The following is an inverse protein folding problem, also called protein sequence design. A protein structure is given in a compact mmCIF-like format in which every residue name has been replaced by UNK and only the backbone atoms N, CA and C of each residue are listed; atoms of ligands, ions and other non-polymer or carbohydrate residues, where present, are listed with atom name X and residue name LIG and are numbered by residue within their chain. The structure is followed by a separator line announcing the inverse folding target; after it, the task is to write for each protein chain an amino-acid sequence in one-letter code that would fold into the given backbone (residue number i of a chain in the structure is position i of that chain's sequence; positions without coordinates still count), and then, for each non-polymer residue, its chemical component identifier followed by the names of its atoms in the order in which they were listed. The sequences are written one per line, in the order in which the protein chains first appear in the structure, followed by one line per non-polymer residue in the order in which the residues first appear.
data_IF_459931547297
#
_entry.id   IF_459931547297
#
_cell.length_a   1.000
_cell.length_b   1.000
_cell.length_c   1.000
_cell.angle_alpha   90.00
_cell.angle_beta   90.00
_cell.angle_gamma   90.00
#
_symmetry.space_group_name_H-M   'P 1'
#
loop_
_entity.id
_entity.type
_entity.pdbx_description
1 polymer ?
#
# COMPACT_ATOMS: atom_id res chain seq x y z
N UNK A 1 -24.37 -1.48 -8.72
CA UNK A 1 -23.99 -1.56 -7.36
C UNK A 1 -23.78 -0.13 -7.17
N UNK A 2 -24.21 0.50 -5.99
CA UNK A 2 -24.49 1.63 -5.73
C UNK A 2 -23.11 2.47 -5.19
N UNK A 3 -23.00 3.33 -5.17
CA UNK A 3 -21.67 4.28 -5.25
C UNK A 3 -20.68 3.94 -4.15
N UNK A 4 -22.03 3.64 -2.97
CA UNK A 4 -21.17 3.47 -1.64
C UNK A 4 -20.66 1.94 -1.61
N UNK A 5 -21.45 1.04 -2.07
CA UNK A 5 -21.07 -0.34 -2.36
C UNK A 5 -19.97 -0.08 -3.16
N UNK A 6 -19.41 0.74 -4.18
CA UNK A 6 -17.83 0.66 -4.14
C UNK A 6 -16.87 0.97 -3.42
N UNK A 7 -17.41 2.29 -3.07
CA UNK A 7 -16.36 3.09 -1.88
C UNK A 7 -15.85 1.76 -0.57
N UNK A 8 -17.15 1.28 0.08
CA UNK A 8 -16.73 0.01 0.67
C UNK A 8 -15.83 -0.96 0.38
N UNK A 9 -16.27 -1.44 -1.00
CA UNK A 9 -15.64 -2.68 -1.04
C UNK A 9 -14.42 -2.39 -1.25
N UNK A 10 -14.14 -1.11 -1.99
CA UNK A 10 -12.59 -0.58 -2.23
C UNK A 10 -11.75 -0.33 -0.66
N UNK A 11 -12.35 -0.11 -0.12
CA UNK A 11 -11.86 0.53 1.67
C UNK A 11 -11.35 -1.37 2.06
N UNK A 12 -12.47 -2.38 1.81
CA UNK A 12 -11.97 -3.36 2.06
C UNK A 12 -10.80 -3.67 1.10
N UNK A 13 -10.73 -3.91 0.04
CA UNK A 13 -9.90 -4.54 -0.71
C UNK A 13 -8.78 -3.86 -0.73
N UNK A 14 -8.75 -2.47 -0.14
CA UNK A 14 -7.57 -1.63 0.24
C UNK A 14 -6.83 -2.39 1.67
N UNK A 15 -7.39 -2.51 2.80
CA UNK A 15 -6.83 -3.19 3.88
C UNK A 15 -6.38 -4.84 3.72
N UNK A 16 -7.17 -5.61 2.96
CA UNK A 16 -6.83 -6.55 2.06
C UNK A 16 -5.34 -6.74 1.54
N UNK A 17 -5.14 -5.69 0.92
CA UNK A 17 -4.26 -5.56 -0.71
C UNK A 17 -2.36 -5.47 0.66
N UNK A 18 -3.19 -4.41 1.77
CA UNK A 18 -1.84 -4.27 2.82
C UNK A 18 -1.49 -4.80 3.66
N UNK A 19 -2.65 -6.00 4.12
CA UNK A 19 -2.47 -7.45 4.67
C UNK A 19 -1.36 -8.15 4.11
N UNK A 20 -1.98 -8.49 3.06
CA UNK A 20 -1.12 -9.46 2.08
C UNK A 20 0.42 -8.71 1.88
N UNK A 21 0.72 -7.54 1.59
CA UNK A 21 1.71 -6.64 1.68
C UNK A 21 3.12 -6.59 2.44
N UNK A 22 2.17 -7.10 3.73
CA UNK A 22 2.90 -6.97 5.18
C UNK A 22 3.59 -8.67 5.33
N UNK A 23 2.29 -9.57 5.29
CA UNK A 23 2.84 -10.39 4.70
C UNK A 23 4.28 -10.83 4.30
N UNK A 24 4.14 -10.74 2.65
CA UNK A 24 5.31 -10.51 1.80
C UNK A 24 6.42 -10.08 2.15
N UNK A 25 6.54 -8.61 3.14
CA UNK A 25 7.62 -8.45 3.61
C UNK A 25 8.11 -8.73 4.48
N UNK A 26 7.07 -9.55 5.56
CA UNK A 26 7.89 -10.19 6.86
C UNK A 26 8.46 -11.73 6.45
N UNK A 27 7.96 -12.39 5.26
CA UNK A 27 8.56 -13.87 4.60
C UNK A 27 9.88 -13.28 4.49
N UNK A 28 10.04 -11.78 3.79
CA UNK A 28 11.59 -11.27 3.28
C UNK A 28 12.33 -11.19 4.41
N UNK A 29 11.81 -10.67 5.57
CA UNK A 29 12.44 -10.80 6.73
C UNK A 29 12.84 -11.90 7.57
N UNK A 30 12.42 -12.66 7.19
CA UNK A 30 12.37 -13.69 7.83
C UNK A 30 13.93 -14.98 6.76
N UNK A 31 13.57 -14.49 5.52
CA UNK A 31 14.85 -14.72 4.94
C UNK A 31 14.09 -16.31 3.52
N UNK A 32 12.59 -16.15 3.57
CA UNK A 32 11.60 -16.43 2.37
C UNK A 32 10.55 -17.23 3.32
N UNK A 33 9.82 -17.99 1.85
CA UNK A 33 8.34 -18.64 2.69
C UNK A 33 8.55 -20.17 3.00
N UNK A 34 7.70 -20.60 3.54
CA UNK A 34 7.88 -21.87 3.93
C UNK A 34 7.52 -22.76 2.43
N UNK A 35 8.25 -23.74 2.25
CA UNK A 35 8.12 -24.71 0.52
C UNK A 35 9.28 -23.99 0.02
N UNK A 36 10.23 -23.10 -0.09
CA UNK A 36 11.37 -22.63 -1.26
C UNK A 36 11.24 -22.29 -2.11
N UNK A 37 10.38 -21.19 -2.06
CA UNK A 37 10.26 -20.22 -2.88
C UNK A 37 11.68 -18.86 -2.64
N UNK A 38 12.29 -18.97 -3.82
CA UNK A 38 13.33 -18.26 -4.08
C UNK A 38 13.68 -17.01 -3.39
N UNK A 39 13.94 -16.61 -2.56
CA UNK A 39 13.84 -15.33 -1.91
C UNK A 39 13.96 -13.78 -3.36
N UNK A 40 14.83 -13.93 -3.91
CA UNK A 40 14.96 -12.51 -4.99
C UNK A 40 13.54 -13.20 -6.40
N UNK A 41 12.43 -14.18 -6.24
CA UNK A 41 11.38 -14.08 -6.73
C UNK A 41 10.62 -13.49 -5.98
N UNK A 42 10.54 -13.47 -4.54
CA UNK A 42 9.35 -13.31 -3.42
C UNK A 42 9.86 -11.57 -3.27
N UNK A 43 10.69 -11.00 -3.29
CA UNK A 43 11.35 -9.80 -3.80
C UNK A 43 10.70 -9.53 -4.57
N UNK A 44 10.81 -9.83 -5.53
CA UNK A 44 10.38 -9.19 -7.39
C UNK A 44 9.28 -9.01 -7.20
N UNK A 45 7.86 -10.28 -6.61
CA UNK A 45 6.77 -9.96 -6.43
C UNK A 45 6.03 -9.27 -5.67
N UNK A 46 6.80 -8.93 -4.59
CA UNK A 46 6.85 -7.94 -3.68
C UNK A 46 6.54 -6.49 -4.16
N UNK A 47 8.06 -6.00 -4.70
CA UNK A 47 8.42 -5.21 -5.45
C UNK A 47 7.43 -4.79 -6.44
N UNK A 48 6.71 -6.01 -7.33
CA UNK A 48 5.61 -5.63 -7.87
C UNK A 48 4.41 -5.21 -7.79
N UNK A 49 4.01 -5.99 -6.85
CA UNK A 49 2.78 -6.06 -6.44
C UNK A 49 2.32 -4.46 -5.48
N UNK A 50 3.49 -3.89 -4.80
CA UNK A 50 3.60 -2.76 -4.18
C UNK A 50 3.39 -1.42 -4.98
N UNK A 51 3.69 -1.46 -6.19
CA UNK A 51 4.04 -0.44 -7.09
C UNK A 51 2.60 -0.34 -8.06
N UNK A 52 2.30 -1.62 -8.46
CA UNK A 52 1.13 -2.01 -9.18
C UNK A 52 0.07 -1.07 -7.78
N UNK A 53 -0.15 -1.79 -6.78
CA UNK A 53 -1.07 -1.34 -5.80
C UNK A 53 -0.97 0.75 -5.70
N UNK A 54 0.17 1.04 -5.57
CA UNK A 54 0.32 2.64 -5.31
C UNK A 54 -0.04 3.47 -6.75
N UNK A 55 0.36 2.81 -7.71
CA UNK A 55 0.12 3.78 -8.82
C UNK A 55 -1.39 3.71 -8.89
N UNK A 56 -1.97 2.19 -9.05
CA UNK A 56 -3.80 2.22 -8.96
C UNK A 56 -4.15 3.54 -7.94
N UNK A 57 -4.10 3.92 -6.99
CA UNK A 57 -4.40 4.56 -6.18
C UNK A 57 -4.12 6.29 -6.76
N UNK A 58 -2.77 6.37 -6.60
CA UNK A 58 -2.62 7.67 -7.42
C UNK A 58 -3.22 7.79 -8.99
N UNK A 59 -3.51 7.17 -9.70
CA UNK A 59 -4.07 7.36 -11.28
C UNK A 59 -5.84 7.31 -10.96
N UNK A 60 -6.05 6.45 -10.05
CA UNK A 60 -7.26 5.70 -10.38
C UNK A 60 -8.02 6.48 -9.40
N UNK A 61 -8.10 5.94 -7.79
CA UNK A 61 -8.72 6.16 -6.65
C UNK A 61 -8.70 7.27 -6.05
N UNK A 62 -7.33 8.19 -6.28
CA UNK A 62 -7.09 9.30 -5.58
C UNK A 62 -7.79 10.59 -5.87
N UNK A 63 -8.06 10.34 -7.36
CA UNK A 63 -8.69 11.65 -8.21
C UNK A 63 -9.95 11.15 -8.21
N UNK A 64 -10.60 10.15 -8.05
CA UNK A 64 -11.86 9.86 -7.80
C UNK A 64 -12.33 10.44 -6.41
N UNK A 65 -12.02 10.36 -5.39
CA UNK A 65 -12.12 10.81 -3.93
C UNK A 65 -11.93 12.27 -4.04
N UNK A 66 -10.84 13.05 -4.63
CA UNK A 66 -10.60 13.81 -4.49
C UNK A 66 -11.87 14.82 -5.39
N UNK A 67 -12.50 14.12 -6.06
CA UNK A 67 -13.83 15.34 -7.06
C UNK A 67 -14.95 14.70 -6.09
N UNK A 68 -14.92 14.05 -5.14
CA UNK A 68 -16.14 14.24 -4.06
C UNK A 68 -15.83 14.22 -2.54
N UNK A 69 -14.47 14.27 -2.15
CA UNK A 69 -14.12 15.06 -0.78
C UNK A 69 -13.41 15.82 -1.19
N UNK A 70 -13.40 16.46 -1.90
CA UNK A 70 -12.60 17.69 -1.68
C UNK A 70 -11.29 18.27 -0.55
N UNK A 71 -12.00 17.80 0.52
CA UNK A 71 -11.37 17.62 1.71
C UNK A 71 -9.87 17.03 2.01
N UNK A 72 -10.18 16.01 1.13
CA UNK A 72 -9.46 14.99 1.46
C UNK A 72 -7.59 15.38 0.51
N UNK A 73 -7.81 16.56 -0.08
CA UNK A 73 -6.68 16.57 -1.33
C UNK A 73 -5.65 16.84 -0.73
N UNK A 74 -5.31 17.33 0.25
CA UNK A 74 -3.84 17.32 1.41
C UNK A 74 -3.98 16.70 1.57
N UNK A 75 -4.44 15.99 2.03
CA UNK A 75 -3.89 14.37 2.91
C UNK A 75 -3.36 13.60 1.47
N UNK A 76 -4.40 13.26 0.58
CA UNK A 76 -3.63 12.56 -0.55
C UNK A 76 -2.70 12.86 -1.12
N UNK A 77 -2.84 14.31 -1.23
CA UNK A 77 -1.04 15.04 -1.71
C UNK A 77 -0.12 14.45 -0.58
N UNK A 78 -0.21 14.28 -0.07
CA UNK A 78 0.93 13.69 1.20
C UNK A 78 1.00 12.18 0.91
N UNK A 79 -0.18 11.37 0.79
CA UNK A 79 0.46 10.32 0.11
C UNK A 79 0.99 9.85 -1.17
N UNK A 80 0.84 10.45 -1.90
CA UNK A 80 1.25 10.86 -3.25
C UNK A 80 2.90 11.15 -3.10
N UNK A 81 3.21 11.65 -1.80
CA UNK A 81 4.66 11.99 -1.80
C UNK A 81 5.35 10.75 -1.23
N UNK A 82 4.76 10.23 -0.24
CA UNK A 82 4.80 8.71 0.26
C UNK A 82 5.07 7.81 -0.60
N UNK A 83 4.19 7.93 -1.43
CA UNK A 83 4.61 6.53 -3.10
C UNK A 83 5.67 7.21 -3.83
N UNK A 84 5.98 8.68 -3.39
CA UNK A 84 7.37 9.17 -4.66
C UNK A 84 8.30 7.80 -3.77
N UNK A 85 8.62 8.12 -2.15
CA UNK A 85 9.79 8.16 -1.23
C UNK A 85 9.82 6.20 -1.51
N UNK A 86 8.85 6.16 -1.07
CA UNK A 86 8.48 4.26 -1.12
C UNK A 86 9.11 3.96 -2.29
N UNK A 87 8.53 4.45 -3.88
CA UNK A 87 9.01 3.46 -4.98
C UNK A 87 10.50 4.03 -5.18
N UNK A 88 10.84 5.01 -4.40
CA UNK A 88 12.52 5.32 -4.37
C UNK A 88 13.47 4.07 -3.74
N UNK A 89 12.69 3.68 -2.07
CA UNK A 89 13.40 2.70 -1.68
C UNK A 89 13.22 1.36 -2.63
N UNK A 90 11.72 0.99 -3.05
CA UNK A 90 11.68 -0.25 -3.73
C UNK A 90 12.72 -0.17 -5.16
N UNK A 91 13.53 0.70 -5.19
CA UNK A 91 14.05 0.25 -6.53
C UNK A 91 15.25 0.12 -6.32
N UNK A 92 15.68 0.61 -5.14
CA UNK A 92 17.24 -0.05 -4.34
C UNK A 92 16.97 -1.35 -3.30
N UNK A 93 16.06 -1.79 -3.11
CA UNK A 93 15.92 -2.50 -2.24
C UNK A 93 16.51 -3.82 -2.85
N UNK A 94 17.33 -5.08 -2.19
CA UNK A 94 17.45 -6.15 -2.70
C UNK A 94 17.40 -7.23 -1.78
N UNK A 95 16.87 -8.58 -2.28
CA UNK A 95 16.79 -9.64 -0.98
C UNK A 95 17.36 -9.95 -0.01
N UNK A 96 18.90 -9.75 -0.40
CA UNK A 96 19.94 -10.00 0.00
C UNK A 96 20.64 -9.07 1.26
N UNK A 97 19.79 -7.78 1.12
CA UNK A 97 19.82 -6.42 2.16
C UNK A 97 18.86 -6.57 3.44
N UNK A 98 19.35 -7.23 4.47
CA UNK A 98 17.83 -7.40 5.16
C UNK A 98 17.91 -5.87 6.26
N UNK A 99 18.81 -4.60 6.16
CA UNK A 99 18.58 -3.52 7.33
C UNK A 99 17.67 -2.37 5.95
N UNK A 100 18.12 -2.66 4.66
CA UNK A 100 17.08 -2.00 3.55
C UNK A 100 15.62 -2.52 3.82
N UNK A 101 15.82 -3.94 3.92
CA UNK A 101 14.47 -4.74 4.25
C UNK A 101 13.53 -4.19 4.99
N UNK A 102 14.15 -4.04 6.00
CA UNK A 102 13.20 -3.79 7.76
C UNK A 102 13.35 -1.97 7.52
N UNK A 103 14.40 -1.51 6.95
CA UNK A 103 14.17 -0.36 7.09
C UNK A 103 12.50 -0.19 5.78
N UNK A 104 12.33 -0.58 4.93
CA UNK A 104 11.43 -0.36 4.05
C UNK A 104 10.32 -1.25 4.83
N UNK A 105 9.98 -1.38 5.55
CA UNK A 105 8.82 -1.97 5.90
C UNK A 105 9.03 -1.74 7.28
N UNK A 106 9.43 -0.93 7.81
CA UNK A 106 9.22 0.41 9.04
C UNK A 106 8.44 1.05 8.44
N UNK A 107 8.82 1.50 7.33
CA UNK A 107 8.58 2.81 6.55
C UNK A 107 6.69 2.67 5.50
N UNK A 108 6.92 1.41 5.31
CA UNK A 108 5.51 0.71 5.06
C UNK A 108 4.25 0.70 6.07
N UNK A 109 4.61 0.20 7.05
CA UNK A 109 3.89 -0.51 8.25
C UNK A 109 3.27 1.89 8.31
N UNK A 110 4.09 2.27 8.75
CA UNK A 110 3.66 3.61 9.24
C UNK A 110 2.94 4.22 7.92
N UNK A 111 3.16 4.05 6.61
CA UNK A 111 2.31 4.55 5.72
C UNK A 111 0.93 4.13 5.50
N UNK A 112 0.94 2.22 5.71
CA UNK A 112 -0.43 1.91 6.06
C UNK A 112 -1.44 2.16 6.81
N UNK A 113 -0.72 2.38 7.83
CA UNK A 113 -2.11 2.33 9.09
C UNK A 113 -2.00 4.16 9.09
N UNK A 114 -1.42 5.01 8.57
CA UNK A 114 -1.86 6.29 8.37
C UNK A 114 -2.79 6.46 7.03
N UNK A 115 -3.06 5.71 6.38
CA UNK A 115 -3.78 5.32 4.92
C UNK A 115 -4.71 5.09 5.88
N UNK A 116 -4.91 3.70 6.16
CA UNK A 116 -5.69 2.80 6.22
C UNK A 116 -6.89 3.52 7.30
N UNK A 117 -6.28 4.02 8.99
CA UNK A 117 -7.37 4.94 9.56
C UNK A 117 -7.97 5.90 8.71
N UNK A 118 -7.29 6.69 7.94
CA UNK A 118 -7.91 8.29 7.65
C UNK A 118 -8.79 7.77 6.43
N UNK A 119 -8.40 6.78 5.34
CA UNK A 119 -9.19 6.47 4.14
C UNK A 119 -10.64 5.48 4.59
N UNK A 120 -10.28 4.89 5.77
CA UNK A 120 -11.52 3.67 6.14
C UNK A 120 -12.31 4.65 6.73
N UNK A 121 -11.71 5.70 7.88
CA UNK A 121 -12.72 6.43 8.34
C UNK A 121 -13.63 7.41 7.44
N UNK A 122 -13.19 7.52 6.62
CA UNK A 122 -13.89 8.63 5.21
C UNK A 122 -14.75 7.58 4.78
N UNK A 123 -14.22 6.56 3.66
CA UNK A 123 -15.09 6.00 3.29
C UNK A 123 -16.07 5.52 3.76
N UNK A 124 -16.15 5.02 5.59
CA UNK A 124 -17.10 4.85 6.20
C UNK A 124 -18.53 5.94 6.45
N UNK A 125 -17.87 7.00 6.24
CA UNK A 125 -18.22 8.17 6.44
C UNK A 125 -19.31 8.84 5.53
N UNK A 126 -19.04 8.43 4.28
CA UNK A 126 -19.42 8.60 3.27
C UNK A 126 -20.96 7.83 2.95
N UNK A 127 -20.91 6.73 4.01
CA UNK A 127 -22.52 6.29 4.42
C UNK A 127 -23.39 7.17 4.86
N UNK A 128 -23.25 8.59 4.94
CA UNK A 128 -24.57 9.05 5.97
C UNK A 128 -25.08 10.23 4.63
#
# INVERSE_FOLDING_TARGET
MDEYERFAAYGTQMVMTHARLRDMLEDLLEGGVEGGVDLGIHCLAFCTALTEHHTDEDVNVFPMLEARHPELREFLGRLRQDHAVIAGLVRGVRQDDPEALSALAAVMETHFRGEEKRLVEVLNEIRG
#
